data_IF_815675922028
#
_entry.id   IF_815675922028
#
_cell.length_a   1.000
_cell.length_b   1.000
_cell.length_c   1.000
_cell.angle_alpha   90.00
_cell.angle_beta   90.00
_cell.angle_gamma   90.00
#
_symmetry.space_group_name_H-M   'P 1'
#
loop_
_entity.id
_entity.type
_entity.pdbx_description
1 polymer ?
#
# COMPACT_ATOMS: atom_id res chain seq x y z
N UNK A 1 -6.39 8.73 16.13
CA UNK A 1 -6.02 7.10 16.37
C UNK A 1 -4.70 7.39 16.13
N UNK A 2 -3.91 6.69 17.00
CA UNK A 2 -2.33 5.90 16.72
C UNK A 2 -2.36 4.96 16.47
N UNK A 3 -1.27 3.96 15.45
CA UNK A 3 -1.07 2.63 15.20
C UNK A 3 -0.01 1.99 16.01
N UNK A 4 0.94 3.29 16.70
CA UNK A 4 1.80 2.71 17.47
C UNK A 4 3.09 2.49 16.38
N UNK A 5 2.76 2.89 15.25
CA UNK A 5 3.89 2.43 14.37
C UNK A 5 5.35 3.20 14.96
N UNK A 6 5.16 4.84 15.83
CA UNK A 6 6.36 5.14 16.30
C UNK A 6 5.62 4.86 18.13
N UNK A 7 7.07 4.96 19.16
CA UNK A 7 6.78 4.98 20.72
C UNK A 7 6.17 5.73 21.01
N UNK A 8 6.77 7.01 20.82
CA UNK A 8 5.69 8.21 21.40
C UNK A 8 4.18 8.44 21.41
N UNK A 9 3.52 7.95 20.24
CA UNK A 9 2.41 8.04 19.88
C UNK A 9 1.37 7.10 21.03
N UNK A 10 0.35 7.56 21.36
CA UNK A 10 -0.20 6.96 22.24
C UNK A 10 -1.38 5.80 21.18
N UNK A 11 -1.03 4.18 21.37
CA UNK A 11 -1.58 3.37 20.58
C UNK A 11 -3.36 3.44 20.91
N UNK A 12 -4.10 3.49 20.39
CA UNK A 12 -5.30 3.29 20.12
C UNK A 12 -5.87 1.64 19.76
N UNK A 13 -6.53 1.36 20.32
CA UNK A 13 -7.06 -0.48 20.32
C UNK A 13 -8.29 -0.58 19.34
N UNK A 14 -8.35 0.68 18.16
CA UNK A 14 -9.51 0.66 17.19
C UNK A 14 -8.49 0.51 15.77
N UNK A 15 -9.51 -0.18 14.76
CA UNK A 15 -8.92 -0.30 13.41
C UNK A 15 -9.43 1.03 12.77
N UNK A 16 -8.64 1.71 11.84
CA UNK A 16 -8.62 2.62 11.11
C UNK A 16 -9.20 1.98 9.53
N UNK A 17 -8.84 1.15 9.03
CA UNK A 17 -9.10 0.51 8.04
C UNK A 17 -9.27 -0.99 8.12
N UNK A 18 -10.14 -1.68 7.05
CA UNK A 18 -10.53 -3.09 6.85
C UNK A 18 -10.26 -3.65 5.78
N UNK A 19 -9.51 -4.50 5.43
CA UNK A 19 -9.48 -4.99 3.97
C UNK A 19 -9.85 -6.10 3.80
N UNK A 20 -11.15 -6.44 3.28
CA UNK A 20 -11.82 -7.15 2.96
C UNK A 20 -11.74 -8.24 1.73
N UNK A 21 -11.69 -9.51 1.31
CA UNK A 21 -11.29 -10.54 0.31
C UNK A 21 -12.12 -11.60 0.61
N UNK A 22 -11.70 -12.34 -0.69
CA UNK A 22 -12.71 -13.56 -0.66
C UNK A 22 -12.61 -14.63 0.33
N UNK A 23 -11.00 -14.54 0.80
CA UNK A 23 -10.45 -15.62 1.66
C UNK A 23 -10.47 -14.85 2.90
N UNK A 24 -10.46 -13.84 3.16
CA UNK A 24 -10.44 -13.22 4.91
C UNK A 24 -10.79 -11.79 4.77
N UNK A 25 -10.29 -11.15 5.99
CA UNK A 25 -10.34 -9.82 5.74
C UNK A 25 -8.88 -9.67 6.98
N UNK A 26 -8.22 -8.05 6.39
CA UNK A 26 -7.43 -7.78 7.65
C UNK A 26 -7.69 -6.02 7.88
N UNK A 27 -7.31 -6.04 9.71
CA UNK A 27 -7.64 -4.87 9.89
C UNK A 27 -6.34 -4.41 10.08
N UNK A 28 -6.48 -2.85 10.38
CA UNK A 28 -5.08 -2.09 10.20
C UNK A 28 -6.04 -0.97 11.65
N UNK A 29 -4.55 -0.65 12.50
CA UNK A 29 -3.41 -1.15 12.71
C UNK A 29 -3.23 -2.35 13.54
N UNK A 30 -4.05 -2.59 14.03
CA UNK A 30 -3.96 -3.90 15.24
C UNK A 30 -3.67 -5.09 14.49
N UNK A 31 -3.92 -5.28 12.73
CA UNK A 31 -3.40 -6.36 12.06
C UNK A 31 -3.80 -7.77 12.75
N UNK A 32 -5.06 -7.50 12.87
CA UNK A 32 -5.84 -8.91 13.06
C UNK A 32 -6.79 -9.32 11.56
N UNK A 33 -6.18 -10.58 11.54
CA UNK A 33 -6.53 -11.72 10.37
C UNK A 33 -7.57 -12.25 10.38
N UNK A 34 -8.89 -12.20 9.87
CA UNK A 34 -9.73 -12.93 9.87
C UNK A 34 -10.11 -14.14 8.92
N UNK A 35 -10.27 -15.58 9.32
CA UNK A 35 -10.33 -16.39 7.95
C UNK A 35 -10.61 -17.66 8.57
N UNK A 36 -11.47 -18.23 7.61
CA UNK A 36 -12.23 -19.74 7.84
C UNK A 36 -10.57 -20.64 8.08
N UNK A 37 -10.64 -21.40 8.98
CA UNK A 37 -9.73 -22.56 9.12
C UNK A 37 -10.19 -23.37 8.52
N UNK A 38 -11.07 -23.86 8.26
CA UNK A 38 -11.64 -25.18 7.39
C UNK A 38 -11.97 -23.81 5.82
N UNK A 39 -12.58 -25.07 5.38
CA UNK A 39 -13.73 -24.56 3.93
C UNK A 39 -14.45 -23.51 4.36
N UNK A 40 -14.77 -22.44 3.65
CA UNK A 40 -15.20 -21.02 3.47
C UNK A 40 -16.72 -21.36 3.75
N UNK A 41 -17.79 -21.99 5.14
CA UNK A 41 -19.21 -22.31 5.65
C UNK A 41 -19.44 -21.21 6.71
N UNK A 42 -20.71 -20.87 6.22
CA UNK A 42 -21.47 -19.83 7.18
C UNK A 42 -21.61 -20.30 8.33
N UNK A 43 -21.47 -21.85 8.60
CA UNK A 43 -21.02 -22.66 9.99
C UNK A 43 -20.04 -22.78 10.55
N UNK A 44 -19.05 -22.69 9.75
CA UNK A 44 -17.69 -22.51 10.14
C UNK A 44 -17.05 -21.68 11.58
N UNK A 45 -16.17 -21.75 11.94
CA UNK A 45 -15.98 -21.23 12.97
C UNK A 45 -14.96 -20.13 12.33
N UNK A 46 -15.05 -18.39 12.98
CA UNK A 46 -13.81 -17.83 11.80
C UNK A 46 -12.91 -17.57 13.14
N UNK A 47 -11.61 -17.70 12.43
CA UNK A 47 -10.56 -17.48 13.20
C UNK A 47 -10.38 -15.83 13.30
N UNK A 48 -10.17 -15.42 14.06
CA UNK A 48 -9.20 -14.01 14.76
C UNK A 48 -7.71 -14.50 15.13
N UNK A 49 -6.71 -13.65 14.52
CA UNK A 49 -5.43 -14.02 14.81
C UNK A 49 -4.65 -12.57 14.24
N UNK A 50 -3.67 -11.96 15.66
CA UNK A 50 -3.15 -10.79 15.59
C UNK A 50 -1.79 -11.36 14.99
N UNK A 51 -1.69 -10.29 13.43
CA UNK A 51 -0.33 -10.83 12.85
C UNK A 51 0.53 -9.97 13.67
N UNK A 52 1.92 -10.99 14.04
CA UNK A 52 3.07 -10.29 14.48
C UNK A 52 3.49 -9.48 13.77
N UNK A 53 3.87 -7.92 14.30
CA UNK A 53 4.88 -7.21 13.41
C UNK A 53 6.16 -6.55 14.68
N UNK A 54 7.06 -6.42 13.83
CA UNK A 54 8.42 -6.40 14.38
C UNK A 54 8.32 -4.62 14.14
N UNK A 55 8.56 -4.09 15.30
CA UNK A 55 8.89 -2.81 15.36
C UNK A 55 9.90 -2.14 15.63
N UNK A 56 10.20 -1.14 14.10
CA UNK A 56 11.29 -0.84 13.99
C UNK A 56 11.10 0.76 13.18
N UNK A 57 11.51 1.94 13.55
CA UNK A 57 11.55 3.10 13.13
C UNK A 57 11.59 3.34 11.82
N UNK A 58 10.04 3.56 11.13
CA UNK A 58 10.06 4.09 9.92
C UNK A 58 10.81 5.00 9.17
N UNK A 59 10.98 5.72 10.09
CA UNK A 59 11.98 7.08 9.24
C UNK A 59 13.52 6.62 9.17
N UNK A 60 14.05 6.32 10.31
CA UNK A 60 15.18 5.64 10.13
C UNK A 60 15.29 4.43 8.85
N UNK A 61 14.43 3.75 8.71
CA UNK A 61 13.98 2.62 7.26
C UNK A 61 14.08 3.00 6.38
N UNK A 62 13.35 4.60 6.05
CA UNK A 62 13.10 5.07 4.89
C UNK A 62 14.79 6.07 3.92
N UNK A 63 15.26 6.43 5.71
CA UNK A 63 16.73 7.38 5.19
C UNK A 63 17.92 6.36 4.93
N UNK A 64 17.24 4.92 5.60
CA UNK A 64 18.45 4.00 5.42
C UNK A 64 18.34 3.58 3.71
N UNK A 65 17.40 2.73 3.00
CA UNK A 65 17.07 2.93 1.82
C UNK A 65 17.30 4.19 0.89
N UNK A 66 16.87 4.97 1.19
CA UNK A 66 17.08 6.03 0.45
C UNK A 66 18.81 6.27 0.38
N UNK A 67 19.74 6.11 1.51
CA UNK A 67 21.06 6.38 1.21
C UNK A 67 21.88 4.74 0.54
N UNK A 68 21.22 3.72 0.36
CA UNK A 68 21.37 2.66 -0.14
C UNK A 68 21.03 3.04 -1.74
N UNK A 69 20.14 3.50 -2.19
CA UNK A 69 19.39 4.13 -3.24
C UNK A 69 20.87 4.74 -4.01
N UNK A 70 20.81 5.69 -3.64
CA UNK A 70 22.01 6.78 -3.98
C UNK A 70 23.32 6.32 -4.17
N UNK A 71 23.73 5.67 -3.22
CA UNK A 71 25.00 4.72 -3.54
C UNK A 71 24.82 3.87 -4.54
N UNK A 72 24.15 3.24 -5.26
CA UNK A 72 23.54 2.31 -6.38
C UNK A 72 23.76 0.90 -5.51
N UNK A 73 23.74 0.94 -3.93
CA UNK A 73 23.63 -0.26 -2.99
C UNK A 73 22.06 -1.25 -3.20
N UNK A 74 21.51 -0.61 -3.28
CA UNK A 74 19.86 -0.90 -3.10
C UNK A 74 19.16 -0.69 -3.72
N UNK A 75 17.92 -1.27 -4.56
CA UNK A 75 17.10 -0.83 -5.43
C UNK A 75 15.75 0.33 -4.32
N UNK A 76 14.97 1.07 -4.80
CA UNK A 76 14.20 1.76 -4.39
C UNK A 76 12.99 1.02 -4.04
N UNK A 77 12.64 0.87 -2.88
CA UNK A 77 10.95 0.25 -2.75
C UNK A 77 10.12 0.89 -3.32
N UNK A 78 9.94 2.48 -3.19
CA UNK A 78 8.73 3.00 -4.04
C UNK A 78 9.69 3.53 -5.60
N UNK A 79 9.77 3.35 -6.50
CA UNK A 79 10.34 3.86 -7.88
C UNK A 79 9.60 5.12 -8.33
N UNK A 80 10.22 5.71 -8.86
CA UNK A 80 9.65 7.21 -9.69
C UNK A 80 8.71 6.87 -10.35
N UNK A 81 8.25 5.51 -11.02
CA UNK A 81 6.54 4.95 -11.67
C UNK A 81 6.13 4.99 -10.87
N UNK A 82 6.55 4.41 -9.86
CA UNK A 82 5.03 4.39 -8.57
C UNK A 82 4.65 6.12 -7.98
N UNK A 83 5.94 6.89 -7.51
CA UNK A 83 5.81 7.73 -7.11
C UNK A 83 4.77 8.95 -8.15
N UNK A 84 4.94 8.74 -9.61
CA UNK A 84 3.98 9.47 -10.05
C UNK A 84 2.80 8.76 -10.58
N UNK A 85 2.28 7.68 -10.43
CA UNK A 85 1.39 6.97 -10.33
C UNK A 85 1.13 7.26 -9.19
N UNK A 86 0.99 7.64 -8.10
CA UNK A 86 0.64 8.58 -6.73
C UNK A 86 0.11 9.84 -6.62
N UNK A 87 0.86 10.47 -7.32
CA UNK A 87 0.66 11.91 -7.57
C UNK A 87 -0.34 11.89 -8.80
N UNK A 88 -0.95 11.08 -9.79
CA UNK A 88 -1.52 11.43 -10.72
C UNK A 88 -3.17 10.38 -10.15
N UNK A 89 -3.31 10.21 -8.90
CA UNK A 89 -3.93 9.75 -8.35
C UNK A 89 -4.92 11.31 -7.31
N UNK A 90 -3.66 11.69 -6.70
CA UNK A 90 -3.72 12.95 -6.01
C UNK A 90 -4.62 13.88 -7.05
N UNK A 91 -3.87 14.09 -7.87
CA UNK A 91 -4.35 15.40 -8.98
C UNK A 91 -5.70 15.13 -9.41
N UNK A 92 -6.10 13.13 -9.42
CA UNK A 92 -7.58 12.60 -10.05
C UNK A 92 -8.47 13.70 -8.53
N UNK A 93 -8.17 13.26 -7.78
CA UNK A 93 -9.02 13.74 -6.27
C UNK A 93 -9.48 15.10 -6.31
N UNK A 94 -8.44 15.86 -6.46
CA UNK A 94 -8.18 17.43 -6.82
C UNK A 94 -9.42 17.82 -7.79
N UNK A 95 -9.18 17.52 -8.53
CA UNK A 95 -9.83 17.54 -9.90
C UNK A 95 -11.44 17.31 -9.93
N UNK A 96 -11.32 15.99 -9.09
CA UNK A 96 -12.65 15.04 -8.68
C UNK A 96 -13.72 16.17 -7.75
N UNK A 97 -12.74 16.51 -6.52
CA UNK A 97 -13.52 17.48 -5.92
C UNK A 97 -14.02 19.11 -6.14
N UNK A 98 -13.26 19.63 -7.47
CA UNK A 98 -13.64 20.95 -7.79
C UNK A 98 -15.10 20.90 -8.82
N UNK A 99 -14.85 19.48 -9.45
CA UNK A 99 -15.85 19.18 -10.59
C UNK A 99 -17.52 18.50 -9.87
N UNK A 100 -17.30 17.90 -9.05
CA UNK A 100 -18.14 17.03 -8.74
C UNK A 100 -18.48 15.63 -9.85
N UNK A 101 -17.75 15.45 -10.57
CA UNK A 101 -17.24 14.60 -11.50
C UNK A 101 -16.08 13.69 -11.55
N UNK A 102 -16.31 11.91 -11.22
CA UNK A 102 -15.67 10.81 -11.68
C UNK A 102 -14.26 10.86 -12.63
N UNK A 103 -13.26 11.25 -12.03
CA UNK A 103 -12.23 11.24 -12.83
C UNK A 103 -11.63 9.84 -13.03
N UNK A 104 -11.48 9.40 -14.22
CA UNK A 104 -11.14 8.25 -14.56
C UNK A 104 -9.24 8.22 -14.97
N UNK A 105 -8.79 7.42 -14.19
CA UNK A 105 -7.09 7.31 -14.50
C UNK A 105 -6.81 6.59 -15.72
N UNK A 106 -5.92 6.87 -16.63
CA UNK A 106 -5.44 6.04 -17.93
C UNK A 106 -4.18 5.69 -17.21
N UNK A 107 -3.93 4.01 -17.35
CA UNK A 107 -3.13 3.95 -17.19
C UNK A 107 -1.99 3.79 -18.67
N UNK A 108 -1.17 4.93 -18.71
CA UNK A 108 -0.74 5.23 -19.98
C UNK A 108 0.57 5.31 -20.05
N UNK A 109 0.95 4.13 -18.58
CA UNK A 109 2.57 4.18 -19.04
C UNK A 109 2.90 2.48 -19.39
N UNK A 110 1.97 1.83 -19.89
CA UNK A 110 2.36 0.54 -20.93
C UNK A 110 2.77 0.61 -22.10
N UNK A 111 1.84 1.63 -22.72
CA UNK A 111 2.17 2.18 -23.98
C UNK A 111 3.22 2.62 -24.67
N UNK A 112 4.10 3.27 -23.32
CA UNK A 112 5.07 4.02 -24.11
C UNK A 112 6.20 3.51 -24.53
N UNK A 113 6.79 2.36 -23.18
CA UNK A 113 7.87 1.77 -23.06
C UNK A 113 7.65 0.41 -24.03
N UNK A 114 6.62 -0.15 -24.33
CA UNK A 114 6.78 -1.01 -25.69
C UNK A 114 6.75 -0.59 -26.93
N UNK A 115 6.26 0.81 -26.98
CA UNK A 115 7.01 1.62 -28.18
C UNK A 115 8.52 2.24 -27.87
N UNK A 116 8.50 1.95 -26.80
CA UNK A 116 10.21 2.59 -27.08
C UNK A 116 11.44 1.64 -27.20
N UNK A 117 10.73 0.53 -26.21
CA UNK A 117 11.91 -0.36 -27.17
C UNK A 117 11.51 -1.41 -28.38
N UNK A 118 10.47 -1.37 -29.05
CA UNK A 118 10.38 -1.78 -30.60
C UNK A 118 10.93 -0.81 -31.12
N UNK A 119 11.16 0.47 -30.92
CA UNK A 119 12.27 1.94 -31.95
C UNK A 119 13.53 1.28 -31.76
N UNK A 120 13.91 1.20 -30.43
CA UNK A 120 15.45 0.66 -29.73
C UNK A 120 16.18 -0.56 -30.53
N UNK A 121 15.10 -1.06 -31.40
CA UNK A 121 15.71 -2.62 -32.00
C UNK A 121 15.65 -2.32 -33.27
N UNK A 122 15.20 -0.84 -34.12
CA UNK A 122 15.87 -0.99 -35.54
C UNK A 122 16.57 0.09 -35.71
#
# INVERSE_FOLDING_TARGET
>A
MTSKEYPIYPRTSQSSYIVGGSEGSLSVPDLTLWTHIAEPDWWSPISATAVPCEQSDPLVNQILNFCGVIRGDEKPLVSLAEGVRTLEVVDAIHRASRTGETVHLSSNMDKTRAAELHAAQL
#
